data_IF_795308644553
#
_entry.id   IF_795308644553
#
_cell.length_a   1.000
_cell.length_b   1.000
_cell.length_c   1.000
_cell.angle_alpha   90.00
_cell.angle_beta   90.00
_cell.angle_gamma   90.00
#
_symmetry.space_group_name_H-M   'P 1'
#
loop_
_entity.id
_entity.type
_entity.pdbx_description
1 polymer ?
#
# COMPACT_ATOMS: atom_id res chain seq x y z
N UNK A 1 52.16 16.95 8.42
CA UNK A 1 52.40 16.09 6.79
C UNK A 1 52.95 14.80 7.19
N UNK A 2 51.61 13.99 7.07
CA UNK A 2 51.36 12.36 7.60
C UNK A 2 50.89 11.68 6.66
N UNK A 3 51.19 10.53 6.09
CA UNK A 3 50.80 10.19 5.33
C UNK A 3 49.52 9.03 5.21
N UNK A 4 48.45 9.28 4.36
CA UNK A 4 46.87 8.11 4.50
C UNK A 4 47.67 7.04 4.29
N UNK A 5 47.13 5.94 5.39
CA UNK A 5 46.58 4.34 5.34
C UNK A 5 45.49 3.96 4.40
N UNK A 6 46.10 3.69 2.95
CA UNK A 6 45.16 3.02 2.19
C UNK A 6 44.74 1.63 2.78
N UNK A 7 43.74 1.41 2.91
CA UNK A 7 43.08 0.22 2.64
C UNK A 7 42.73 -0.65 1.75
N UNK A 8 43.41 -1.64 1.37
CA UNK A 8 43.69 -2.19 0.30
C UNK A 8 42.77 -4.01 0.31
N UNK A 9 41.28 -3.95 0.34
CA UNK A 9 40.96 -4.79 0.30
C UNK A 9 40.96 -5.81 -1.11
N UNK A 10 41.56 -6.67 -1.11
CA UNK A 10 41.94 -7.82 -1.61
C UNK A 10 40.59 -8.41 -2.45
N UNK A 11 41.08 -8.51 -4.23
CA UNK A 11 40.30 -9.25 -5.04
C UNK A 11 39.94 -10.36 -5.15
N UNK A 12 40.77 -11.23 -4.34
CA UNK A 12 41.21 -12.79 -4.09
C UNK A 12 40.10 -13.60 -3.41
N UNK A 13 39.48 -12.84 -2.21
CA UNK A 13 38.80 -13.39 -0.95
C UNK A 13 37.33 -13.82 -2.29
N UNK A 14 36.70 -12.78 -2.74
CA UNK A 14 35.39 -12.83 -3.74
C UNK A 14 35.31 -13.93 -4.22
N UNK A 15 36.16 -14.69 -5.17
CA UNK A 15 36.25 -15.54 -5.98
C UNK A 15 36.58 -16.71 -5.35
N UNK A 16 36.83 -17.16 -3.73
CA UNK A 16 36.43 -18.14 -3.17
C UNK A 16 35.52 -19.10 -2.90
N UNK A 17 34.61 -18.07 -2.62
CA UNK A 17 33.12 -18.31 -1.52
C UNK A 17 32.50 -18.49 -3.08
N UNK A 18 32.49 -18.01 -4.27
CA UNK A 18 31.28 -18.21 -5.40
C UNK A 18 32.10 -19.74 -5.80
N UNK A 19 32.89 -20.40 -5.64
CA UNK A 19 32.78 -22.38 -6.19
C UNK A 19 32.52 -22.60 -4.90
N UNK A 20 31.70 -22.35 -3.98
CA UNK A 20 31.51 -23.04 -2.81
C UNK A 20 29.89 -22.90 -2.79
N UNK A 21 28.92 -22.01 -3.31
CA UNK A 21 27.75 -21.88 -3.24
C UNK A 21 27.08 -22.94 -4.42
N UNK A 22 25.75 -23.14 -3.99
CA UNK A 22 25.19 -24.02 -4.64
C UNK A 22 24.26 -23.40 -6.09
N UNK A 23 24.20 -24.09 -6.82
CA UNK A 23 23.44 -23.49 -8.34
C UNK A 23 22.33 -22.46 -7.69
N UNK A 24 21.64 -22.83 -6.88
CA UNK A 24 20.44 -22.21 -6.21
C UNK A 24 20.59 -20.85 -5.49
N UNK A 25 21.67 -20.66 -4.75
CA UNK A 25 22.32 -19.58 -4.16
C UNK A 25 23.19 -18.78 -5.25
N UNK A 26 23.65 -18.99 -6.09
CA UNK A 26 24.35 -18.12 -7.24
C UNK A 26 23.31 -17.66 -8.06
N UNK A 27 22.16 -18.85 -8.17
CA UNK A 27 20.84 -18.06 -8.59
C UNK A 27 20.13 -16.52 -7.89
N UNK A 28 19.88 -17.04 -6.75
CA UNK A 28 19.38 -16.19 -5.86
C UNK A 28 20.12 -14.47 -5.65
N UNK A 29 21.89 -15.07 -5.75
CA UNK A 29 22.46 -13.67 -5.50
C UNK A 29 22.24 -12.85 -6.81
N UNK A 30 22.37 -13.30 -7.69
CA UNK A 30 22.25 -13.49 -9.31
C UNK A 30 21.44 -12.21 -9.44
N UNK A 31 19.76 -12.50 -9.03
CA UNK A 31 18.54 -12.12 -9.36
C UNK A 31 18.20 -10.97 -8.02
N UNK A 32 18.68 -11.10 -6.92
CA UNK A 32 18.71 -10.08 -5.70
C UNK A 32 19.62 -9.26 -5.33
N UNK A 33 21.00 -9.66 -5.70
CA UNK A 33 22.22 -9.12 -5.47
C UNK A 33 22.04 -9.70 -3.85
N UNK A 34 24.05 -9.15 -3.69
CA UNK A 34 24.40 -10.06 -2.13
C UNK A 34 23.19 -9.82 -0.91
N UNK A 35 23.09 -10.47 -0.08
CA UNK A 35 22.25 -10.62 1.30
C UNK A 35 22.91 -9.22 2.18
N UNK A 36 22.41 -8.19 2.11
CA UNK A 36 23.22 -7.13 3.36
C UNK A 36 23.39 -7.75 4.81
N UNK A 37 24.30 -7.58 5.39
CA UNK A 37 24.41 -7.38 6.74
C UNK A 37 23.72 -6.79 8.02
N UNK A 38 23.29 -5.72 7.09
CA UNK A 38 22.10 -4.37 7.55
C UNK A 38 21.12 -5.07 8.22
N UNK A 39 20.80 -6.42 8.01
CA UNK A 39 19.28 -6.93 9.18
C UNK A 39 19.39 -7.42 10.13
N UNK A 40 20.87 -7.48 10.88
CA UNK A 40 20.43 -7.18 12.39
C UNK A 40 21.11 -6.26 13.47
N UNK A 41 20.37 -4.97 13.27
CA UNK A 41 20.21 -4.09 13.33
C UNK A 41 18.70 -3.85 13.77
N UNK A 42 18.24 -4.21 14.91
CA UNK A 42 16.85 -4.20 15.32
C UNK A 42 16.43 -2.34 15.81
N UNK A 43 16.32 -1.81 14.10
CA UNK A 43 15.41 -0.26 14.20
C UNK A 43 13.94 -0.71 14.34
N UNK A 44 13.41 -0.33 15.30
CA UNK A 44 11.81 0.00 15.55
C UNK A 44 11.12 0.41 13.71
N UNK A 45 11.01 -0.81 13.34
CA UNK A 45 10.27 -0.78 11.91
C UNK A 45 9.27 0.40 12.16
N UNK A 46 9.03 1.66 11.46
CA UNK A 46 8.10 2.58 11.32
C UNK A 46 7.10 1.88 10.57
N UNK A 47 5.90 1.22 11.55
CA UNK A 47 4.67 1.21 10.63
C UNK A 47 4.13 2.45 9.89
N UNK A 48 3.54 1.88 8.82
CA UNK A 48 2.99 2.65 8.10
C UNK A 48 1.99 2.96 8.09
N UNK A 49 1.15 3.74 8.16
CA UNK A 49 -0.30 3.94 8.21
C UNK A 49 -0.79 4.11 7.02
N UNK A 50 -2.08 3.06 7.36
CA UNK A 50 -2.97 3.16 6.19
C UNK A 50 -3.49 4.36 5.68
N UNK A 51 -3.45 5.76 6.14
CA UNK A 51 -3.74 6.67 5.83
C UNK A 51 -2.48 7.38 4.98
N UNK A 52 -1.34 6.81 5.18
CA UNK A 52 -0.04 7.01 4.73
C UNK A 52 -0.36 6.78 2.74
N UNK A 53 -1.23 7.31 2.20
CA UNK A 53 -1.85 6.79 0.78
C UNK A 53 -0.63 6.81 0.38
N UNK A 54 0.31 7.43 -0.36
CA UNK A 54 1.60 7.05 -0.96
C UNK A 54 2.21 6.48 -0.90
N UNK A 55 2.55 6.56 0.38
CA UNK A 55 3.78 5.44 0.79
C UNK A 55 2.78 3.97 0.45
N UNK A 56 1.79 3.56 1.08
CA UNK A 56 0.95 2.44 0.54
C UNK A 56 0.88 2.20 -0.85
N UNK A 57 0.50 3.01 -1.77
CA UNK A 57 0.54 2.46 -3.49
C UNK A 57 1.92 2.54 -3.82
N UNK A 58 2.86 3.27 -3.44
CA UNK A 58 3.89 3.09 -3.87
C UNK A 58 4.85 1.74 -3.33
N UNK A 59 4.66 1.07 -2.23
CA UNK A 59 4.84 0.18 -1.88
C UNK A 59 4.94 -1.11 -2.72
N UNK A 60 5.76 -2.14 -2.11
CA UNK A 60 6.09 -3.18 -3.29
C UNK A 60 4.91 -4.26 -2.44
N UNK A 61 4.39 -5.23 -3.65
CA UNK A 61 3.29 -5.90 -3.01
C UNK A 61 3.52 -7.13 -2.18
N UNK A 62 5.05 -7.31 -1.62
CA UNK A 62 4.97 -8.13 -0.70
C UNK A 62 5.24 -7.79 0.64
N UNK A 63 5.13 -6.21 0.81
CA UNK A 63 5.28 -5.18 1.85
C UNK A 63 3.62 -5.34 2.48
N UNK A 64 2.95 -4.64 1.20
CA UNK A 64 1.42 -4.88 1.53
C UNK A 64 0.86 -5.87 1.70
N UNK A 65 1.67 -7.04 1.27
CA UNK A 65 1.14 -8.57 2.46
C UNK A 65 1.30 -9.17 3.78
N UNK A 66 2.49 -8.40 3.89
CA UNK A 66 2.62 -8.55 5.39
C UNK A 66 2.14 -7.61 6.15
N UNK A 67 2.02 -6.62 5.81
CA UNK A 67 0.87 -5.46 6.05
C UNK A 67 -0.34 -6.31 6.65
N UNK A 68 -1.31 -6.86 5.58
CA UNK A 68 -2.16 -7.13 5.45
C UNK A 68 -2.16 -8.53 6.71
N UNK A 69 -0.90 -9.37 6.49
CA UNK A 69 -0.93 -10.73 7.54
C UNK A 69 -0.67 -10.18 8.72
N UNK A 70 -0.06 -9.30 9.09
CA UNK A 70 0.36 -9.00 10.58
C UNK A 70 -1.72 -7.96 11.15
N UNK A 71 -2.19 -7.52 10.33
CA UNK A 71 -3.36 -6.86 10.08
C UNK A 71 -3.51 -5.32 10.75
N UNK A 72 -3.95 -4.36 9.64
CA UNK A 72 -4.41 -3.28 10.21
C UNK A 72 -4.68 -2.83 11.47
N UNK A 73 -4.08 -1.95 12.17
CA UNK A 73 -4.68 -1.35 13.33
C UNK A 73 -6.14 -0.98 12.88
N UNK A 74 -7.39 -1.51 14.27
CA UNK A 74 -8.21 -1.09 13.87
C UNK A 74 -8.96 0.52 14.23
N UNK A 75 -7.32 1.23 14.98
CA UNK A 75 -7.28 2.60 14.91
C UNK A 75 -7.13 3.03 13.85
N UNK A 76 -6.14 3.09 12.94
CA UNK A 76 -5.74 3.70 11.25
C UNK A 76 -6.81 3.24 10.77
N UNK A 77 -8.25 2.51 10.72
CA UNK A 77 -9.66 2.79 10.12
C UNK A 77 -9.70 3.92 10.03
N UNK A 78 -10.06 4.45 11.44
CA UNK A 78 -11.13 5.75 11.98
C UNK A 78 -10.39 6.69 11.40
N UNK A 79 -8.65 6.92 10.89
CA UNK A 79 -7.97 7.87 10.69
C UNK A 79 -8.04 7.91 8.65
N UNK A 80 -8.33 7.02 8.47
CA UNK A 80 -8.41 6.16 7.08
C UNK A 80 -10.12 7.45 6.98
N UNK A 81 -11.31 7.15 7.41
CA UNK A 81 -12.73 7.86 7.20
C UNK A 81 -11.90 9.28 7.78
N UNK A 82 -11.33 9.66 8.47
CA UNK A 82 -11.77 10.65 8.94
C UNK A 82 -10.84 11.83 7.61
N UNK A 83 -9.70 11.12 7.07
CA UNK A 83 -9.25 11.42 5.62
C UNK A 83 -10.12 11.60 4.55
N UNK A 84 -11.09 10.49 4.45
CA UNK A 84 -11.81 10.55 3.50
C UNK A 84 -12.72 11.55 3.45
N UNK A 85 -13.51 11.86 4.59
CA UNK A 85 -14.83 12.98 5.14
C UNK A 85 -15.91 12.46 4.78
N UNK A 86 -16.15 10.91 4.95
CA UNK A 86 -17.10 10.02 4.43
C UNK A 86 -18.01 9.66 5.82
N UNK A 87 -19.02 9.50 6.46
CA UNK A 87 -19.53 8.65 7.73
C UNK A 87 -18.78 7.26 7.60
N UNK A 88 -18.69 7.01 9.09
CA UNK A 88 -17.80 6.03 9.71
C UNK A 88 -18.97 5.02 9.24
N UNK A 89 -20.23 5.16 8.78
CA UNK A 89 -21.48 3.61 8.50
C UNK A 89 -21.10 3.54 7.25
N UNK A 90 -21.58 4.61 6.33
CA UNK A 90 -20.88 4.53 5.01
C UNK A 90 -19.88 3.75 4.63
N UNK A 91 -18.49 4.22 4.95
CA UNK A 91 -17.63 3.64 4.84
C UNK A 91 -17.65 1.79 5.36
N UNK A 92 -17.83 1.76 6.31
CA UNK A 92 -17.80 0.15 7.30
C UNK A 92 -18.94 -0.64 6.37
N UNK A 93 -19.75 0.18 6.04
CA UNK A 93 -20.61 -0.59 5.45
C UNK A 93 -19.85 -1.07 3.53
N UNK A 94 -19.53 -0.36 3.40
CA UNK A 94 -19.29 -0.66 1.94
C UNK A 94 -17.95 -1.73 2.07
N UNK A 95 -17.44 -1.77 3.32
CA UNK A 95 -16.46 -2.89 3.64
C UNK A 95 -16.80 -3.92 4.10
N UNK A 96 -18.25 -4.25 4.17
CA UNK A 96 -18.64 -5.39 4.57
C UNK A 96 -18.26 -5.70 6.34
N UNK A 97 -18.17 -4.39 7.39
CA UNK A 97 -17.14 -4.29 8.62
C UNK A 97 -18.61 -3.85 9.57
N UNK A 98 -19.02 -4.04 10.84
CA UNK A 98 -19.61 -3.67 11.24
C UNK A 98 -19.09 -2.52 12.48
N UNK A 99 -19.70 -1.67 12.67
CA UNK A 99 -18.84 -0.46 13.66
C UNK A 99 -18.89 -1.28 14.96
N UNK A 100 -19.92 -2.20 15.35
CA UNK A 100 -19.50 -2.50 16.91
C UNK A 100 -18.06 -2.97 16.78
N UNK A 101 -18.07 -4.07 15.64
CA UNK A 101 -16.91 -4.79 15.56
C UNK A 101 -15.46 -4.25 15.79
N UNK A 102 -15.39 -3.00 15.03
CA UNK A 102 -14.37 -2.00 14.80
C UNK A 102 -14.42 -1.19 15.94
N UNK A 103 -15.28 -0.82 16.49
CA UNK A 103 -15.34 -0.31 18.13
C UNK A 103 -14.66 -1.12 19.19
N UNK A 104 -15.48 -2.54 19.13
CA UNK A 104 -14.59 -2.97 19.85
C UNK A 104 -13.48 -3.51 19.85
N UNK A 105 -12.39 -3.55 18.45
CA UNK A 105 -11.08 -3.94 18.37
C UNK A 105 -10.36 -2.62 18.78
N UNK A 106 -10.96 -1.48 18.51
CA UNK A 106 -10.33 -0.25 18.95
C UNK A 106 -10.24 0.15 20.46
N UNK A 107 -10.85 -0.36 21.08
CA UNK A 107 -11.27 -0.59 22.68
C UNK A 107 -10.26 -1.25 23.00
N UNK A 108 -10.07 -2.33 22.49
CA UNK A 108 -9.01 -3.41 22.78
C UNK A 108 -7.62 -3.41 21.96
N UNK A 109 -6.98 -2.04 21.48
CA UNK A 109 -6.18 -2.05 20.72
C UNK A 109 -5.78 -3.56 19.28
N UNK A 110 -7.11 -4.14 19.45
CA UNK A 110 -6.44 -5.03 18.06
C UNK A 110 -6.22 -5.04 16.83
N UNK A 111 -6.02 -5.75 16.32
CA UNK A 111 -5.67 -5.52 14.72
C UNK A 111 -7.06 -6.24 14.03
N UNK A 112 -7.47 -5.64 13.01
CA UNK A 112 -8.60 -6.72 11.81
C UNK A 112 -7.86 -7.48 11.63
N UNK A 113 -8.69 -8.52 10.92
CA UNK A 113 -8.45 -9.81 10.13
C UNK A 113 -7.24 -9.21 9.27
N UNK A 114 -6.78 -10.27 8.57
CA UNK A 114 -5.82 -10.22 7.25
C UNK A 114 -7.51 -9.92 6.15
N UNK A 115 -8.37 -10.58 6.03
CA UNK A 115 -9.52 -10.07 5.20
C UNK A 115 -9.83 -8.56 4.70
N UNK A 116 -10.05 -8.16 6.15
CA UNK A 116 -10.78 -7.04 6.67
C UNK A 116 -9.37 -5.32 6.62
N UNK A 117 -8.07 -6.24 6.62
CA UNK A 117 -7.24 -5.58 6.31
C UNK A 117 -7.16 -5.72 4.73
N UNK A 118 -7.21 -6.48 4.11
CA UNK A 118 -7.39 -6.27 2.46
C UNK A 118 -8.25 -5.02 2.02
N UNK A 119 -9.32 -5.21 2.08
CA UNK A 119 -10.48 -4.82 1.93
C UNK A 119 -10.00 -2.76 2.38
N UNK A 120 -10.09 -2.84 3.34
CA UNK A 120 -9.09 -1.18 3.95
C UNK A 120 -7.54 -0.48 3.25
N UNK A 121 -6.73 -1.55 3.49
CA UNK A 121 -5.65 -1.47 2.32
C UNK A 121 -5.97 -0.66 0.83
N UNK A 122 -6.75 -1.77 0.50
CA UNK A 122 -7.31 -1.47 -1.02
C UNK A 122 -7.63 -0.02 -1.07
N UNK A 123 -8.81 0.16 -0.23
CA UNK A 123 -9.43 1.58 -0.18
C UNK A 123 -8.00 2.86 -0.25
N UNK A 124 -7.02 2.40 0.58
CA UNK A 124 -5.99 3.39 0.46
C UNK A 124 -5.04 3.33 -0.19
N UNK A 125 -4.88 2.23 -1.07
CA UNK A 125 -4.06 2.55 -2.27
C UNK A 125 -5.03 2.95 -3.71
N UNK A 126 -6.01 2.81 -3.67
CA UNK A 126 -7.13 4.12 -4.80
C UNK A 126 -6.75 5.47 -4.49
N UNK A 127 -6.45 5.98 -2.98
CA UNK A 127 -6.42 7.09 -2.81
C UNK A 127 -5.04 7.58 -3.35
N UNK A 128 -3.95 6.35 -2.88
CA UNK A 128 -3.03 6.59 -3.10
C UNK A 128 -2.53 6.59 -5.01
N UNK A 129 -3.50 6.20 -5.59
CA UNK A 129 -3.35 5.96 -6.95
C UNK A 129 -3.68 7.47 -7.18
N UNK A 130 -4.91 7.65 -6.96
CA UNK A 130 -5.37 9.01 -7.37
C UNK A 130 -4.69 10.50 -7.31
N UNK A 131 -3.80 10.57 -6.02
CA UNK A 131 -2.87 10.79 -5.47
C UNK A 131 -1.48 10.76 -6.96
N UNK A 132 -1.11 9.80 -7.10
CA UNK A 132 -0.04 9.74 -7.95
C UNK A 132 -0.74 10.25 -9.63
N UNK A 133 -2.18 9.87 -10.02
CA UNK A 133 -2.67 10.55 -11.24
C UNK A 133 -2.77 11.90 -11.54
N UNK A 134 -3.04 12.85 -10.23
CA UNK A 134 -2.99 14.20 -10.61
C UNK A 134 -1.68 15.02 -10.31
N UNK A 135 -0.66 14.32 -9.69
CA UNK A 135 0.71 14.67 -9.87
C UNK A 135 1.26 13.89 -11.10
N UNK A 136 0.90 13.45 -11.92
CA UNK A 136 1.55 12.85 -13.31
C UNK A 136 0.48 13.66 -14.39
N UNK A 137 -0.70 14.60 -14.00
CA UNK A 137 -1.56 15.42 -15.06
C UNK A 137 -1.04 17.05 -14.36
N UNK A 138 -0.46 17.30 -13.82
CA UNK A 138 0.03 18.51 -13.55
C UNK A 138 0.12 19.14 -11.71
N UNK A 139 -0.48 20.63 -11.77
CA UNK A 139 -0.76 21.08 -10.44
C UNK A 139 -1.57 20.11 -9.67
N UNK A 140 -0.75 19.98 -8.00
CA UNK A 140 -1.86 19.41 -7.07
C UNK A 140 -1.92 20.33 -6.21
N UNK A 141 -1.90 21.63 -5.99
CA UNK A 141 -2.13 22.83 -5.07
C UNK A 141 -3.68 22.62 -5.19
N UNK A 142 -3.94 22.63 -3.51
CA UNK A 142 -5.12 22.63 -2.85
C UNK A 142 -6.41 21.01 -3.63
N UNK A 143 -5.75 20.52 -4.27
CA UNK A 143 -6.21 19.17 -4.47
C UNK A 143 -6.26 18.26 -3.25
N UNK A 144 -7.58 17.84 -2.92
CA UNK A 144 -7.35 16.28 -2.15
C UNK A 144 -7.94 15.12 -2.52
N UNK A 145 -7.19 14.32 -2.60
CA UNK A 145 -7.34 13.14 -3.62
C UNK A 145 -8.15 12.23 -2.33
N UNK A 146 -8.09 12.01 -1.15
CA UNK A 146 -8.85 10.99 -0.39
C UNK A 146 -10.50 11.83 -0.50
N UNK A 147 -10.93 13.29 -0.43
CA UNK A 147 -11.73 13.55 -0.03
C UNK A 147 -12.58 13.39 -2.21
N UNK A 148 -12.08 13.86 -3.14
CA UNK A 148 -11.86 13.31 -4.26
C UNK A 148 -12.53 11.82 -4.87
N UNK A 149 -11.45 11.16 -4.13
CA UNK A 149 -12.00 9.83 -4.62
C UNK A 149 -13.30 9.38 -3.75
N UNK A 150 -13.73 9.45 -2.20
CA UNK A 150 -14.56 9.52 -1.43
C UNK A 150 -16.38 10.19 -1.90
N UNK A 151 -15.69 11.64 -2.68
CA UNK A 151 -17.17 12.02 -4.03
C UNK A 151 -17.37 11.21 -4.81
N UNK A 152 -16.37 10.70 -5.77
CA UNK A 152 -16.35 10.05 -6.87
C UNK A 152 -17.17 8.73 -7.14
N UNK A 153 -16.37 7.80 -5.56
CA UNK A 153 -16.83 6.69 -5.39
C UNK A 153 -18.31 6.48 -5.05
N UNK A 154 -19.05 7.36 -4.60
CA UNK A 154 -20.77 7.74 -4.67
C UNK A 154 -21.75 8.17 -5.92
N UNK A 155 -20.99 8.46 -7.09
CA UNK A 155 -21.56 8.70 -8.52
C UNK A 155 -21.65 7.71 -9.14
N UNK A 156 -22.91 7.72 -9.82
CA UNK A 156 -23.15 6.88 -10.79
C UNK A 156 -22.39 6.62 -12.39
N UNK A 157 -21.67 5.85 -12.57
CA UNK A 157 -20.56 5.81 -13.50
C UNK A 157 -21.21 4.60 -14.75
N UNK A 158 -21.23 5.01 -15.70
CA UNK A 158 -21.91 4.39 -17.20
C UNK A 158 -21.36 3.01 -17.34
N UNK A 159 -19.97 3.37 -17.22
CA UNK A 159 -18.73 2.14 -17.45
C UNK A 159 -19.17 0.68 -16.65
N UNK A 160 -19.73 1.33 -15.21
CA UNK A 160 -20.38 0.17 -14.59
C UNK A 160 -21.85 -0.13 -14.61
N UNK A 161 -22.65 0.14 -15.51
CA UNK A 161 -24.09 -0.04 -16.03
C UNK A 161 -24.67 1.15 -15.20
N UNK A 162 -24.14 2.48 -14.84
CA UNK A 162 -25.13 2.96 -13.73
C UNK A 162 -24.74 3.11 -12.16
N UNK A 163 -23.80 1.78 -12.11
CA UNK A 163 -23.55 1.69 -10.49
C UNK A 163 -22.63 2.70 -10.09
N UNK A 164 -22.47 2.71 -8.52
CA UNK A 164 -21.59 3.28 -8.08
C UNK A 164 -19.99 2.76 -7.59
N UNK A 165 -18.85 3.11 -8.31
CA UNK A 165 -18.05 2.57 -7.91
C UNK A 165 -17.69 1.90 -6.37
N UNK A 166 -18.53 2.75 -5.07
CA UNK A 166 -18.49 2.37 -4.22
C UNK A 166 -19.23 0.74 -3.56
N UNK A 167 -20.31 0.43 -4.26
CA UNK A 167 -20.90 -0.78 -4.26
C UNK A 167 -20.04 -2.15 -4.64
N UNK A 168 -18.96 -2.12 -5.08
CA UNK A 168 -17.85 -2.94 -5.25
C UNK A 168 -16.60 -3.17 -4.22
N UNK A 169 -16.28 -1.94 -3.67
CA UNK A 169 -15.39 -2.08 -2.93
C UNK A 169 -15.16 -3.27 -1.90
N UNK A 170 -16.45 -3.78 -1.52
CA UNK A 170 -16.39 -4.80 -0.55
C UNK A 170 -15.31 -6.33 -0.65
N UNK A 171 -14.98 -6.49 -2.34
CA UNK A 171 -14.31 -7.04 -2.48
C UNK A 171 -13.04 -6.32 -3.62
N UNK A 172 -12.06 -7.58 -3.12
CA UNK A 172 -10.25 -7.40 -3.89
C UNK A 172 -11.15 -7.07 -5.44
N UNK A 173 -11.57 -8.24 -5.92
CA UNK A 173 -11.84 -8.33 -7.33
C UNK A 173 -12.45 -7.21 -8.10
N UNK A 174 -13.65 -6.76 -7.25
CA UNK A 174 -13.90 -4.85 -7.08
C UNK A 174 -13.75 -3.79 -7.02
N UNK A 175 -12.02 -3.91 -6.20
CA UNK A 175 -11.49 -2.83 -5.61
C UNK A 175 -10.59 -2.34 -7.18
N UNK A 176 -9.85 -3.80 -7.24
CA UNK A 176 -8.80 -4.18 -8.40
C UNK A 176 -9.91 -3.49 -9.97
N UNK A 177 -10.50 -3.64 -10.27
CA UNK A 177 -11.99 -3.09 -11.22
C UNK A 177 -12.06 -1.53 -11.24
N UNK A 178 -12.27 -0.96 -9.69
CA UNK A 178 -12.32 -0.10 -9.60
C UNK A 178 -10.95 1.26 -10.09
N UNK A 179 -10.06 0.76 -9.42
CA UNK A 179 -8.70 0.92 -10.21
C UNK A 179 -8.30 0.49 -11.52
N UNK A 180 -8.27 0.29 -11.77
CA UNK A 180 -8.44 -0.08 -13.55
C UNK A 180 -9.36 1.17 -14.28
N UNK A 181 -10.31 1.20 -13.47
CA UNK A 181 -11.18 2.79 -14.37
C UNK A 181 -10.96 3.93 -14.01
N UNK A 182 -10.42 3.82 -12.93
CA UNK A 182 -8.96 5.47 -12.81
C UNK A 182 -8.42 5.48 -13.38
N UNK A 183 -7.65 4.16 -13.64
CA UNK A 183 -6.30 4.42 -14.30
C UNK A 183 -6.48 4.72 -16.21
N UNK A 184 -7.89 4.29 -16.61
CA UNK A 184 -8.60 4.88 -18.05
C UNK A 184 -9.39 5.86 -17.88
N UNK A 185 -9.69 6.39 -17.09
CA UNK A 185 -9.95 7.80 -16.92
C UNK A 185 -8.62 9.02 -17.05
N UNK A 186 -7.19 8.33 -16.51
CA UNK A 186 -6.23 9.17 -17.02
C UNK A 186 -5.78 9.55 -18.14
N UNK A 187 -5.90 7.96 -18.67
CA UNK A 187 -5.74 7.84 -20.07
C UNK A 187 -6.29 8.21 -21.82
N UNK A 188 -7.43 8.50 -20.81
CA UNK A 188 -8.56 9.20 -21.72
C UNK A 188 -9.42 8.24 -22.64
N UNK A 189 -9.06 6.99 -21.59
CA UNK A 189 -9.75 5.43 -22.63
C UNK A 189 -10.95 5.30 -22.05
N UNK A 190 -12.00 6.81 -21.49
CA UNK A 190 -12.64 5.93 -20.51
C UNK A 190 -14.27 6.31 -21.67
N UNK A 191 -14.74 5.29 -22.12
CA UNK A 191 -15.88 4.68 -22.91
C UNK A 191 -16.97 4.12 -22.39
#
# INVERSE_FOLDING_TARGET
MEPATARVTSKREVKSDLDQMTPEEKLLRAIFGEPSESERGGKRKKTVSVSDFEEIFQAPAWQRIEMIREGISARDVKHLQERLGIPQSVLLESLRMSIATLNRKVSRQENLSPEDSERVLGVSKLVGQVTEMVKQSGDTRGFDAASWLAGWLQQSVPALGGARPLDFIDTLEGQAMVSQLLARMQSGAYS
#
